data_IF_128089355400
#
_entry.id   IF_128089355400
#
_cell.length_a   1.000
_cell.length_b   1.000
_cell.length_c   1.000
_cell.angle_alpha   90.00
_cell.angle_beta   90.00
_cell.angle_gamma   90.00
#
_symmetry.space_group_name_H-M   'P 1'
#
loop_
_entity.id
_entity.type
_entity.pdbx_description
1 polymer ?
#
# COMPACT_ATOMS: atom_id res chain seq x y z
N UNK A 1 -10.16 -5.45 8.70
CA UNK A 1 -10.26 -7.08 8.11
C UNK A 1 -8.67 -7.21 8.97
N UNK A 2 -8.66 -8.27 10.03
CA UNK A 2 -8.11 -8.71 10.90
C UNK A 2 -6.66 -10.01 10.53
N UNK A 3 -5.77 -10.01 11.13
CA UNK A 3 -4.75 -11.39 10.75
C UNK A 3 -5.74 -12.18 10.70
N UNK A 4 -5.74 -13.15 11.27
CA UNK A 4 -6.73 -14.43 11.25
C UNK A 4 -7.80 -14.36 10.20
N UNK A 5 -8.29 -13.34 9.75
CA UNK A 5 -9.20 -13.15 8.42
C UNK A 5 -8.27 -12.98 7.18
N UNK A 6 -7.61 -12.50 7.28
CA UNK A 6 -6.36 -12.56 6.10
C UNK A 6 -5.52 -14.00 6.05
N UNK A 7 -5.18 -14.77 6.81
CA UNK A 7 -4.84 -15.54 7.13
C UNK A 7 -5.45 -16.83 6.88
N UNK A 8 -6.68 -16.71 7.04
CA UNK A 8 -8.05 -17.42 6.51
C UNK A 8 -8.53 -16.97 4.88
N UNK A 9 -8.51 -16.35 4.82
CA UNK A 9 -8.48 -15.77 2.78
C UNK A 9 -7.46 -16.35 2.45
N UNK A 10 -6.21 -16.24 2.70
CA UNK A 10 -4.89 -16.26 2.05
C UNK A 10 -4.61 -17.79 1.95
N UNK A 11 -4.98 -18.85 3.00
CA UNK A 11 -4.76 -19.93 2.93
C UNK A 11 -3.53 -20.59 2.96
N UNK A 12 -3.49 -21.60 1.49
CA UNK A 12 -2.22 -21.89 0.94
C UNK A 12 -1.52 -20.99 0.29
N UNK A 13 -1.82 -20.16 -0.12
CA UNK A 13 -0.81 -18.76 -0.86
C UNK A 13 -0.04 -18.48 -0.30
N UNK A 14 0.04 -18.68 1.09
CA UNK A 14 1.16 -18.01 2.20
C UNK A 14 2.44 -18.39 1.71
N UNK A 15 3.36 -17.56 2.05
CA UNK A 15 4.65 -17.79 1.85
C UNK A 15 5.80 -17.25 2.52
N UNK A 16 6.52 -17.55 2.89
CA UNK A 16 7.73 -16.88 4.08
C UNK A 16 7.78 -15.32 3.96
N UNK A 17 7.19 -15.22 5.39
CA UNK A 17 6.70 -13.57 5.99
C UNK A 17 8.07 -12.64 5.52
N UNK A 18 7.67 -11.15 5.36
CA UNK A 18 8.53 -10.53 5.31
C UNK A 18 9.74 -10.65 6.88
N UNK A 19 10.21 -9.38 7.18
CA UNK A 19 11.09 -8.83 8.13
C UNK A 19 9.93 -8.26 8.93
N UNK A 20 10.07 -8.69 10.58
CA UNK A 20 9.01 -7.82 11.38
C UNK A 20 9.55 -7.23 12.47
N UNK A 21 8.90 -6.22 12.67
CA UNK A 21 9.36 -5.17 13.78
C UNK A 21 8.55 -5.49 14.98
N UNK A 22 8.35 -4.86 16.37
CA UNK A 22 7.55 -4.33 17.75
C UNK A 22 6.25 -3.86 17.05
N UNK A 23 6.06 -3.50 15.98
CA UNK A 23 4.66 -3.23 15.71
C UNK A 23 4.40 -3.28 14.68
N UNK A 24 4.73 -3.95 13.59
CA UNK A 24 4.03 -4.39 12.15
C UNK A 24 4.69 -5.63 11.83
N UNK A 25 3.85 -6.73 11.17
CA UNK A 25 4.18 -7.79 10.29
C UNK A 25 3.69 -7.75 9.04
N UNK A 26 5.00 -8.14 7.93
CA UNK A 26 4.59 -8.54 6.63
C UNK A 26 4.85 -9.67 6.53
N UNK A 27 3.26 -9.81 5.86
CA UNK A 27 2.70 -11.34 5.65
C UNK A 27 2.66 -10.70 4.13
N UNK A 28 3.37 -12.24 3.16
CA UNK A 28 3.80 -12.17 2.09
C UNK A 28 2.46 -13.53 1.44
N UNK A 29 1.92 -13.40 0.63
CA UNK A 29 1.05 -13.88 0.16
C UNK A 29 1.48 -14.32 -1.76
N UNK A 30 1.18 -15.15 -2.67
CA UNK A 30 0.96 -15.12 -3.84
C UNK A 30 -0.83 -14.88 -4.26
N UNK A 31 -1.03 -14.15 -5.36
CA UNK A 31 -2.05 -13.80 -6.32
C UNK A 31 -1.75 -14.39 -7.74
N UNK A 32 -2.90 -14.73 -8.48
CA UNK A 32 -2.61 -15.29 -9.89
C UNK A 32 -1.72 -13.91 -10.64
N UNK A 33 -1.61 -12.95 -10.18
CA UNK A 33 -0.84 -12.18 -10.78
C UNK A 33 0.73 -11.58 -10.28
N UNK A 34 0.81 -12.10 -9.55
CA UNK A 34 1.86 -12.14 -8.95
C UNK A 34 2.06 -12.19 -6.98
N UNK A 35 3.27 -11.95 -6.53
CA UNK A 35 3.64 -11.82 -4.85
C UNK A 35 2.97 -10.31 -4.70
N UNK A 36 1.81 -10.67 -3.54
CA UNK A 36 1.63 -9.51 -2.70
C UNK A 36 1.91 -9.37 -1.32
N UNK A 37 2.18 -8.22 -0.14
CA UNK A 37 2.38 -8.24 0.83
C UNK A 37 1.45 -7.52 1.68
N UNK A 38 0.83 -7.93 2.49
CA UNK A 38 0.08 -7.12 3.70
C UNK A 38 1.11 -6.87 5.12
N UNK A 39 0.71 -5.38 5.14
CA UNK A 39 1.08 -4.89 6.46
C UNK A 39 0.47 -5.19 7.24
N UNK A 40 0.55 -5.45 8.89
CA UNK A 40 -0.52 -5.51 9.44
C UNK A 40 -0.02 -4.72 11.06
N UNK A 41 -0.36 -4.36 11.38
CA UNK A 41 0.13 -3.80 12.61
C UNK A 41 -0.33 -4.30 13.45
N UNK A 42 0.16 -4.64 14.91
CA UNK A 42 0.32 -5.31 16.13
C UNK A 42 -0.68 -5.01 17.13
N UNK A 43 -1.31 -3.98 16.86
CA UNK A 43 -1.93 -2.79 17.99
C UNK A 43 -3.22 -1.80 17.33
N UNK A 44 -4.07 -1.83 18.20
CA UNK A 44 -4.63 -2.87 19.18
C UNK A 44 -5.54 -4.17 18.95
N UNK A 45 -5.45 -4.21 17.31
CA UNK A 45 -5.83 -5.68 16.87
C UNK A 45 -5.27 -6.53 15.68
N UNK A 46 -4.19 -6.79 15.68
CA UNK A 46 -3.99 -7.35 14.09
C UNK A 46 -4.18 -6.92 13.26
N UNK A 47 -4.23 -5.68 13.02
CA UNK A 47 -5.57 -5.26 11.68
C UNK A 47 -4.31 -4.72 10.45
N UNK A 48 -4.79 -5.05 9.28
CA UNK A 48 -4.36 -5.10 8.06
C UNK A 48 -4.47 -3.83 8.17
N UNK A 49 -3.43 -2.62 7.47
CA UNK A 49 -3.26 -1.36 7.62
C UNK A 49 -2.93 -1.16 5.62
N UNK A 50 -2.29 -2.49 5.34
CA UNK A 50 -2.16 -1.84 3.83
C UNK A 50 -1.51 -3.29 3.33
N UNK A 51 -1.82 -3.10 1.82
CA UNK A 51 -1.76 -3.88 1.17
C UNK A 51 -0.83 -3.83 -0.17
N UNK A 52 0.36 -3.94 -0.22
CA UNK A 52 1.26 -4.16 -1.45
C UNK A 52 1.07 -4.84 -2.36
N UNK A 53 0.54 -4.25 -3.80
CA UNK A 53 -0.02 -5.27 -5.00
C UNK A 53 1.18 -5.77 -5.21
N UNK A 54 1.45 -7.07 -6.72
CA UNK A 54 2.15 -7.63 -7.17
C UNK A 54 2.71 -6.26 -8.18
N UNK A 55 4.20 -6.26 -8.31
CA UNK A 55 4.74 -5.88 -9.62
C UNK A 55 3.71 -5.74 -10.66
N UNK A 56 3.95 -4.90 -11.58
CA UNK A 56 3.04 -4.60 -12.87
C UNK A 56 1.63 -4.13 -12.34
N UNK A 57 1.50 -4.13 -11.44
CA UNK A 57 -0.35 -4.12 -10.84
C UNK A 57 -0.37 -2.68 -11.83
N UNK A 58 -1.48 -1.99 -12.24
CA UNK A 58 -2.16 -1.10 -12.37
C UNK A 58 -3.29 -0.53 -11.28
N UNK A 59 -3.92 0.86 -11.19
CA UNK A 59 -4.80 1.02 -10.61
C UNK A 59 -6.09 0.41 -12.17
N UNK A 60 -7.19 1.01 -11.73
CA UNK A 60 -8.17 1.05 -12.72
C UNK A 60 -8.40 2.38 -13.25
N UNK A 61 -7.76 3.46 -12.93
CA UNK A 61 -6.89 4.05 -14.23
C UNK A 61 -5.83 4.27 -15.20
N UNK A 62 -5.39 2.93 -15.22
CA UNK A 62 -4.30 2.69 -15.82
C UNK A 62 -2.93 2.73 -15.36
N UNK A 63 -3.03 3.56 -13.77
CA UNK A 63 -1.65 4.04 -13.37
C UNK A 63 -0.77 3.09 -12.67
N UNK A 64 0.10 3.00 -12.00
CA UNK A 64 0.43 2.29 -11.38
C UNK A 64 2.27 1.75 -11.41
N UNK A 65 2.66 0.45 -10.96
CA UNK A 65 4.12 0.09 -11.35
C UNK A 65 4.63 0.93 -12.44
N UNK A 66 5.64 1.48 -12.54
CA UNK A 66 6.35 1.94 -13.36
C UNK A 66 6.18 3.29 -14.16
N UNK A 67 5.04 4.03 -14.16
CA UNK A 67 4.23 4.84 -14.26
C UNK A 67 5.39 6.59 -13.71
N UNK A 68 4.76 7.26 -14.30
CA UNK A 68 5.22 8.36 -13.83
C UNK A 68 4.90 9.10 -12.84
N UNK A 69 5.24 10.09 -11.89
CA UNK A 69 4.24 11.11 -11.03
C UNK A 69 3.34 11.88 -11.99
N UNK A 70 3.89 12.66 -12.86
CA UNK A 70 3.35 13.18 -13.73
C UNK A 70 1.94 12.27 -13.98
N UNK A 71 2.13 11.03 -14.48
CA UNK A 71 0.89 10.26 -15.10
C UNK A 71 -0.33 9.52 -14.00
N UNK A 72 0.18 9.79 -12.78
CA UNK A 72 -0.57 9.17 -11.40
C UNK A 72 -1.22 10.75 -11.29
N UNK A 73 -0.37 12.10 -11.64
CA UNK A 73 -1.40 13.04 -11.16
C UNK A 73 -2.02 13.32 -11.99
N UNK A 74 -2.16 13.06 -13.29
CA UNK A 74 -3.42 13.64 -14.34
C UNK A 74 -3.97 12.41 -14.02
N UNK A 75 -4.23 10.88 -13.48
CA UNK A 75 -5.19 10.08 -13.61
C UNK A 75 -6.06 10.47 -12.33
N UNK A 76 -5.27 11.36 -11.13
CA UNK A 76 -6.40 11.53 -10.56
C UNK A 76 -6.62 13.03 -9.40
N UNK A 77 -5.43 14.04 -10.19
CA UNK A 77 -6.18 15.53 -9.96
C UNK A 77 -7.52 16.01 -10.09
N UNK A 78 -8.30 15.25 -11.06
CA UNK A 78 -9.33 15.35 -11.52
C UNK A 78 -10.65 15.72 -10.02
N UNK A 79 -11.04 14.79 -9.46
CA UNK A 79 -11.47 13.98 -8.74
C UNK A 79 -10.83 13.38 -7.30
N UNK A 80 -9.65 13.50 -6.93
CA UNK A 80 -8.80 12.99 -5.89
C UNK A 80 -7.93 14.19 -5.35
N UNK A 81 -7.49 13.68 -4.12
CA UNK A 81 -6.58 14.78 -3.03
C UNK A 81 -5.59 13.94 -3.73
N UNK A 82 -4.43 14.43 -4.04
CA UNK A 82 -2.99 14.09 -4.01
C UNK A 82 -2.12 14.00 -3.13
N UNK A 83 -1.23 14.05 -1.99
CA UNK A 83 -0.81 14.11 -1.12
C UNK A 83 0.94 13.74 -1.57
N UNK A 84 1.81 14.70 -1.81
CA UNK A 84 3.49 13.94 -1.85
C UNK A 84 3.61 14.18 -0.14
N UNK A 85 4.66 13.00 -0.02
CA UNK A 85 4.95 12.93 1.27
C UNK A 85 6.41 12.63 1.39
N UNK A 86 7.65 12.41 2.48
CA UNK A 86 8.30 11.80 2.51
C UNK A 86 7.92 11.25 3.89
N UNK A 87 8.29 9.72 3.71
CA UNK A 87 8.36 8.49 4.52
C UNK A 87 9.61 7.81 5.06
N UNK A 88 9.57 7.03 6.17
CA UNK A 88 10.92 6.78 6.64
C UNK A 88 11.42 5.73 5.59
N UNK A 89 10.90 5.09 4.64
CA UNK A 89 10.98 4.60 3.48
C UNK A 89 11.26 5.29 1.89
N UNK A 90 11.08 6.96 2.49
CA UNK A 90 11.40 7.48 1.03
C UNK A 90 10.13 8.06 0.60
N UNK A 91 10.53 9.12 -0.67
CA UNK A 91 9.14 9.93 -0.88
C UNK A 91 7.77 9.26 -1.89
N UNK A 92 6.80 9.26 -1.26
CA UNK A 92 5.46 8.64 -1.91
C UNK A 92 4.46 9.53 -2.18
N UNK A 93 3.49 8.92 -2.72
CA UNK A 93 1.94 9.57 -3.23
C UNK A 93 1.35 8.76 -2.55
N UNK A 94 0.47 9.94 -1.78
CA UNK A 94 -0.57 9.14 -1.39
C UNK A 94 -2.17 9.89 -1.45
N UNK A 95 -2.69 9.17 -1.84
CA UNK A 95 -4.73 9.62 -3.02
C UNK A 95 -5.65 9.39 -2.52
N UNK A 96 -6.46 10.51 -2.28
CA UNK A 96 -7.73 10.28 -0.89
C UNK A 96 -8.77 10.62 -1.67
N UNK A 97 -9.84 10.55 -1.45
CA UNK A 97 -11.25 10.96 -2.16
C UNK A 97 -11.23 12.37 -1.53
N UNK A 98 -11.60 13.15 -2.34
CA UNK A 98 -11.89 14.78 -2.05
C UNK A 98 -12.81 15.28 -0.58
N UNK A 99 -13.85 13.92 -0.87
CA UNK A 99 -15.02 13.97 0.53
C UNK A 99 -14.39 13.58 1.81
N UNK A 100 -13.61 12.93 1.75
CA UNK A 100 -12.82 11.64 3.02
C UNK A 100 -11.99 12.16 2.91
N UNK A 101 -10.88 13.47 3.05
CA UNK A 101 -9.01 13.53 2.68
C UNK A 101 -8.64 12.57 3.67
N UNK A 102 -9.24 12.27 5.29
CA UNK A 102 -8.30 12.11 6.14
C UNK A 102 -8.74 10.91 6.63
N UNK A 103 -8.24 9.37 6.41
CA UNK A 103 -7.96 7.94 6.81
C UNK A 103 -7.41 7.04 5.71
N UNK A 104 -7.03 6.05 6.43
CA UNK A 104 -6.68 4.85 5.67
C UNK A 104 -7.40 4.15 4.61
N UNK A 105 -8.51 5.18 3.79
CA UNK A 105 -8.95 4.92 2.59
C UNK A 105 -8.60 5.24 1.41
N UNK A 106 -7.08 4.99 1.03
CA UNK A 106 -6.51 5.45 -0.08
C UNK A 106 -5.34 4.35 -0.76
N UNK A 107 -5.04 5.32 -1.88
CA UNK A 107 -3.94 4.54 -2.83
C UNK A 107 -2.66 4.89 -2.52
N UNK A 108 -1.84 4.50 -1.93
CA UNK A 108 -0.62 4.75 -1.95
C UNK A 108 0.86 4.38 -3.42
N UNK A 109 1.88 5.04 -3.24
CA UNK A 109 2.86 4.61 -4.40
C UNK A 109 4.23 5.67 -4.04
N UNK A 110 4.93 4.57 -3.74
CA UNK A 110 6.24 4.80 -3.33
C UNK A 110 6.87 5.48 -4.31
N UNK A 111 7.63 6.58 -4.28
CA UNK A 111 8.53 7.08 -5.63
C UNK A 111 9.88 6.91 -5.61
N UNK A 112 10.06 6.27 -7.08
CA UNK A 112 11.14 5.91 -7.23
C UNK A 112 11.82 6.47 -8.52
N UNK A 113 12.82 7.79 -7.76
CA UNK A 113 13.16 8.76 -8.90
C UNK A 113 11.99 9.64 -9.87
N UNK A 114 11.63 9.22 -10.72
CA UNK A 114 10.56 10.27 -11.64
C UNK A 114 9.05 9.13 -11.87
N UNK A 115 9.43 7.81 -11.18
CA UNK A 115 8.53 6.89 -11.62
C UNK A 115 7.77 6.12 -9.85
N UNK A 116 6.81 5.50 -10.02
CA UNK A 116 6.13 4.87 -9.33
C UNK A 116 6.45 3.30 -9.19
N UNK A 117 6.28 2.36 -7.91
CA UNK A 117 6.12 1.81 -7.74
C UNK A 117 5.28 0.87 -7.81
N UNK A 118 4.42 -0.58 -7.34
CA UNK A 118 3.22 -0.95 -7.68
C UNK A 118 2.11 -0.01 -6.24
N UNK A 119 0.72 -0.06 -6.73
CA UNK A 119 -0.12 0.52 -6.25
C UNK A 119 -0.15 -0.33 -4.60
N UNK A 120 -0.93 0.58 -3.30
CA UNK A 120 -0.35 0.21 -2.42
C UNK A 120 -1.86 0.81 -1.74
N UNK A 121 -2.87 -0.46 -1.42
CA UNK A 121 -4.38 -0.10 -0.58
C UNK A 121 -4.13 -0.10 0.76
N UNK A 122 -4.60 1.31 1.19
CA UNK A 122 -4.74 1.35 2.25
C UNK A 122 -4.07 2.34 2.91
N UNK A 123 -2.89 2.93 2.43
CA UNK A 123 -1.53 3.52 3.40
C UNK A 123 -0.32 3.23 2.01
N UNK A 124 0.57 4.28 2.60
CA UNK A 124 1.84 4.08 2.01
C UNK A 124 3.21 3.42 3.24
N UNK A 125 3.84 2.81 3.00
CA UNK A 125 4.61 2.17 3.91
C UNK A 125 5.93 2.97 4.39
N UNK A 126 6.09 3.46 5.65
CA UNK A 126 6.62 4.49 6.30
C UNK A 126 5.85 5.46 7.16
N UNK A 127 4.83 5.77 6.49
CA UNK A 127 3.63 6.72 7.50
C UNK A 127 3.55 5.76 8.46
N UNK A 128 2.94 6.27 9.76
CA UNK A 128 3.36 6.12 11.61
C UNK A 128 2.59 4.87 11.96
N UNK A 129 2.17 4.22 11.12
CA UNK A 129 1.31 2.55 11.53
C UNK A 129 2.48 1.63 11.56
N UNK A 130 3.64 2.21 11.73
CA UNK A 130 4.65 1.06 12.10
C UNK A 130 6.02 2.03 13.11
N UNK A 131 5.49 2.68 13.30
CA UNK A 131 6.61 3.74 14.56
C UNK A 131 5.67 3.76 15.14
N UNK A 132 6.33 3.21 16.47
CA UNK A 132 6.05 3.79 18.15
C UNK A 132 7.50 4.52 18.81
#
# INVERSE_FOLDING_TARGET
MTSAQFDAAVGSSRVADGPSDPFCIYRRFTTPTGRAEAIIHRRPEDSIIVIQTPAKTKTDRGVGDGSTVAQVRAAYASDHLIQEMETADGPALFITSRSKPQGPQGIGFAVMGTKVGPPMVGGVPGFEFCSG
#
